data_IF_978733408189
#
_entry.id   IF_978733408189
#
_cell.length_a   1.000
_cell.length_b   1.000
_cell.length_c   1.000
_cell.angle_alpha   90.00
_cell.angle_beta   90.00
_cell.angle_gamma   90.00
#
_symmetry.space_group_name_H-M   'P 1'
#
loop_
_entity.id
_entity.type
_entity.pdbx_description
1 polymer ?
#
# COMPACT_ATOMS: atom_id res chain seq x y z
N UNK A 1 4.03 -8.87 -32.31
CA UNK A 1 2.97 -9.30 -31.28
C UNK A 1 2.97 -9.04 -29.83
N UNK A 2 4.02 -9.27 -29.32
CA UNK A 2 4.33 -8.68 -28.17
C UNK A 2 4.25 -7.29 -27.95
N UNK A 3 4.83 -6.61 -28.26
CA UNK A 3 5.33 -4.99 -28.33
C UNK A 3 3.38 -4.24 -28.16
N UNK A 4 2.36 -4.64 -28.85
CA UNK A 4 1.35 -4.44 -29.27
C UNK A 4 0.58 -5.06 -27.86
N UNK A 5 0.37 -6.38 -27.45
CA UNK A 5 -0.03 -6.80 -25.95
C UNK A 5 0.62 -5.31 -24.93
N UNK A 6 2.12 -5.37 -24.82
CA UNK A 6 2.34 -4.81 -23.96
C UNK A 6 1.93 -3.00 -23.85
N UNK A 7 1.71 -2.67 -24.92
CA UNK A 7 0.98 -1.32 -25.28
C UNK A 7 -0.21 -1.35 -24.56
N UNK A 8 -0.63 -2.36 -25.40
CA UNK A 8 -2.19 -2.10 -24.60
C UNK A 8 -2.35 -2.49 -22.86
N UNK A 9 -1.53 -3.30 -22.75
CA UNK A 9 -1.46 -3.39 -21.11
C UNK A 9 -1.16 -2.11 -20.31
N UNK A 10 -0.44 -1.38 -20.71
CA UNK A 10 0.15 0.18 -20.26
C UNK A 10 -0.60 0.71 -20.42
N UNK A 11 -1.57 0.99 -21.52
CA UNK A 11 -2.97 1.86 -21.99
C UNK A 11 -3.89 1.16 -21.04
N UNK A 12 -4.23 0.34 -20.69
CA UNK A 12 -5.13 -0.32 -19.35
C UNK A 12 -4.72 0.12 -18.12
N UNK A 13 -3.51 -0.05 -17.27
CA UNK A 13 -2.98 0.65 -16.44
C UNK A 13 -3.11 2.23 -15.95
N UNK A 14 -2.76 2.61 -17.42
CA UNK A 14 -3.25 4.40 -17.48
C UNK A 14 -4.74 4.74 -17.82
N UNK A 15 -5.68 4.11 -17.49
CA UNK A 15 -6.63 4.65 -18.19
C UNK A 15 -7.41 4.46 -16.84
N UNK A 16 -8.49 5.65 -16.98
CA UNK A 16 -9.00 6.27 -15.75
C UNK A 16 -10.03 5.46 -14.94
N UNK A 17 -10.39 4.66 -15.56
CA UNK A 17 -11.11 3.36 -15.05
C UNK A 17 -10.18 2.34 -13.97
N UNK A 18 -9.12 2.20 -14.50
CA UNK A 18 -8.22 1.23 -12.96
C UNK A 18 -7.95 2.71 -11.88
N UNK A 19 -7.47 4.37 -12.53
CA UNK A 19 -7.42 4.37 -11.32
C UNK A 19 -8.30 4.63 -10.26
N UNK A 20 -9.94 4.96 -10.90
CA UNK A 20 -11.00 5.24 -10.57
C UNK A 20 -11.70 3.68 -9.61
N UNK A 21 -11.11 2.68 -9.94
CA UNK A 21 -11.08 1.44 -9.38
C UNK A 21 -10.33 1.19 -8.18
N UNK A 22 -9.18 1.46 -8.21
CA UNK A 22 -7.63 1.71 -7.20
C UNK A 22 -8.16 2.64 -6.51
N UNK A 23 -8.85 3.92 -6.44
CA UNK A 23 -9.06 4.62 -5.81
C UNK A 23 -10.40 4.46 -5.06
N UNK A 24 -11.40 3.67 -5.65
CA UNK A 24 -12.94 2.88 -5.23
C UNK A 24 -12.34 1.87 -3.60
N UNK A 25 -13.34 2.22 -2.50
CA UNK A 25 -13.68 1.84 -1.46
C UNK A 25 -13.56 -0.20 -2.25
N UNK A 26 -14.48 -1.07 -2.96
CA UNK A 26 -14.18 -2.08 -3.81
C UNK A 26 -12.79 -2.51 -3.81
N UNK A 27 -11.66 -1.65 -4.07
CA UNK A 27 -10.59 -2.42 -4.02
C UNK A 27 -9.79 -2.23 -2.64
N UNK A 28 -9.90 -1.25 -1.77
CA UNK A 28 -9.49 -0.83 -0.56
C UNK A 28 -10.22 -1.90 0.68
N UNK A 29 -11.73 -2.46 0.27
CA UNK A 29 -11.80 -3.01 1.51
C UNK A 29 -11.35 -4.57 1.62
N UNK A 30 -11.50 -5.34 0.54
CA UNK A 30 -10.91 -6.32 0.47
C UNK A 30 -9.13 -6.36 0.89
N UNK A 31 -8.31 -5.39 0.82
CA UNK A 31 -7.17 -5.05 0.90
C UNK A 31 -6.81 -5.15 1.80
N UNK A 32 -8.05 -4.08 2.68
CA UNK A 32 -7.75 -4.00 4.03
C UNK A 32 -8.15 -5.10 4.98
N UNK A 33 -9.37 -6.01 4.78
CA UNK A 33 -9.77 -6.59 5.14
C UNK A 33 -8.78 -8.29 5.26
N UNK A 34 -8.15 -8.37 4.22
CA UNK A 34 -6.91 -9.38 4.21
C UNK A 34 -5.69 -9.16 4.51
N UNK A 35 -5.22 -7.46 4.42
CA UNK A 35 -3.68 -6.91 4.58
C UNK A 35 -3.77 -7.51 6.24
N UNK A 36 -4.60 -6.49 6.64
CA UNK A 36 -4.56 -6.20 8.33
C UNK A 36 -3.86 -7.88 8.96
N UNK A 37 -4.83 -9.06 9.07
CA UNK A 37 -4.35 -10.41 9.00
C UNK A 37 -2.85 -10.81 8.63
N UNK A 38 -2.97 -10.57 7.06
CA UNK A 38 -1.32 -11.32 6.59
C UNK A 38 -0.52 -10.04 6.94
N UNK A 39 -0.25 -9.22 7.90
CA UNK A 39 0.17 -8.03 8.40
C UNK A 39 0.58 -8.27 9.91
N UNK A 40 -0.46 -8.94 10.39
CA UNK A 40 -0.44 -9.58 12.26
C UNK A 40 0.43 -10.84 12.01
N UNK A 41 -0.06 -11.83 11.09
CA UNK A 41 1.04 -13.37 10.64
C UNK A 41 2.51 -12.40 10.55
N UNK A 42 2.87 -11.48 9.77
CA UNK A 42 4.11 -11.73 9.72
C UNK A 42 4.63 -10.18 10.00
N UNK A 43 3.98 -9.95 11.25
CA UNK A 43 4.64 -9.36 12.60
C UNK A 43 5.17 -10.12 13.63
N UNK A 44 3.72 -10.95 13.93
CA UNK A 44 4.56 -12.49 14.78
C UNK A 44 5.90 -12.99 14.53
N UNK A 45 6.46 -12.89 13.55
CA UNK A 45 7.40 -13.68 13.48
C UNK A 45 8.74 -12.63 14.01
N UNK A 46 8.79 -11.34 14.01
CA UNK A 46 9.84 -10.07 14.13
C UNK A 46 10.28 -10.76 16.20
N UNK A 47 11.58 -10.57 16.02
CA UNK A 47 11.64 -10.73 17.39
C UNK A 47 11.92 -9.07 18.19
N UNK A 48 11.30 -9.29 19.27
CA UNK A 48 11.09 -7.62 20.26
C UNK A 48 12.20 -7.15 20.72
N UNK A 49 13.12 -7.48 20.35
CA UNK A 49 14.57 -6.64 21.10
C UNK A 49 15.16 -6.28 19.38
N UNK A 50 14.68 -6.23 18.49
CA UNK A 50 14.87 -5.25 17.55
C UNK A 50 14.00 -4.04 17.17
N UNK A 51 14.35 -2.81 17.49
CA UNK A 51 13.76 -1.74 17.17
C UNK A 51 13.35 -1.75 15.62
N UNK A 52 12.42 -1.86 15.54
CA UNK A 52 11.15 -2.22 14.06
C UNK A 52 11.61 -0.68 13.14
N UNK A 53 12.84 -0.57 12.17
CA UNK A 53 12.81 0.24 11.47
C UNK A 53 11.64 0.91 10.42
N UNK A 54 10.42 -0.15 10.56
CA UNK A 54 9.49 0.17 9.92
C UNK A 54 8.41 0.84 10.53
N UNK A 55 8.29 0.41 11.79
CA UNK A 55 7.73 1.27 13.15
C UNK A 55 8.38 3.01 13.08
N UNK A 56 9.70 2.96 13.72
CA UNK A 56 10.14 4.23 13.23
C UNK A 56 9.79 5.24 12.25
N UNK A 57 10.35 4.47 10.52
CA UNK A 57 9.72 5.25 9.65
C UNK A 57 8.36 5.58 9.80
N UNK A 58 7.38 4.63 9.65
CA UNK A 58 6.57 5.14 10.00
C UNK A 58 5.67 6.28 10.74
N UNK A 59 6.64 6.47 12.19
CA UNK A 59 6.33 7.31 13.57
C UNK A 59 6.99 8.52 12.72
N UNK A 60 7.88 8.65 12.36
CA UNK A 60 8.38 9.82 11.37
C UNK A 60 7.34 10.60 10.57
N UNK A 61 7.10 9.65 9.89
CA UNK A 61 6.21 9.97 8.82
C UNK A 61 5.07 10.79 9.24
N UNK A 62 4.56 10.08 10.50
CA UNK A 62 3.53 10.46 10.92
C UNK A 62 3.70 11.89 12.01
N UNK A 63 4.13 12.20 12.40
CA UNK A 63 5.08 13.07 12.93
C UNK A 63 5.45 14.32 11.79
N UNK A 64 5.78 14.13 10.84
CA UNK A 64 6.34 15.20 9.91
C UNK A 64 4.85 15.72 9.23
N UNK A 65 3.91 14.80 8.79
CA UNK A 65 2.25 15.49 8.68
C UNK A 65 1.97 15.67 9.48
N UNK A 66 1.80 15.65 10.75
CA UNK A 66 1.55 16.77 11.66
C UNK A 66 2.18 18.10 12.35
N UNK A 67 3.66 17.97 11.35
CA UNK A 67 4.00 18.97 12.23
C UNK A 67 3.51 20.78 11.51
N UNK A 68 2.75 20.52 10.86
CA UNK A 68 2.21 21.55 9.79
C UNK A 68 0.88 22.40 10.62
N UNK A 69 0.32 21.42 11.82
CA UNK A 69 -0.92 21.72 12.51
C UNK A 69 -0.67 21.48 14.24
N UNK A 70 0.66 21.24 14.54
CA UNK A 70 1.44 21.65 15.93
C UNK A 70 1.88 22.95 16.32
#
# INVERSE_FOLDING_TARGET
MAGVLARKAVDYVKSKDFRDYLMSTHFWGPVANWGLPVAAINDMKKSPEIISGRMTFALTCYSLMFMRFA
#
